data_IF_421567836658
#
_entry.id   IF_421567836658
#
_cell.length_a   1.000
_cell.length_b   1.000
_cell.length_c   1.000
_cell.angle_alpha   90.00
_cell.angle_beta   90.00
_cell.angle_gamma   90.00
#
_symmetry.space_group_name_H-M   'P 1'
#
loop_
_entity.id
_entity.type
_entity.pdbx_description
1 polymer ?
#
# COMPACT_ATOMS: atom_id res chain seq x y z
N UNK A 1 47.26 2.54 39.23
CA UNK A 1 46.90 1.85 37.35
C UNK A 1 46.43 2.90 36.67
N UNK A 2 46.57 2.46 35.97
CA UNK A 2 47.14 3.48 34.60
C UNK A 2 45.56 3.31 34.15
N UNK A 3 44.66 4.55 33.39
CA UNK A 3 43.16 4.73 33.29
C UNK A 3 43.18 3.27 31.50
N UNK A 4 43.96 3.35 31.01
CA UNK A 4 44.77 2.44 30.01
C UNK A 4 44.14 1.13 30.51
N UNK A 5 44.13 0.60 31.25
CA UNK A 5 44.32 -0.34 32.06
C UNK A 5 42.35 -1.39 32.56
N UNK A 6 42.07 0.10 32.90
CA UNK A 6 41.02 0.06 33.23
C UNK A 6 39.50 -0.79 31.96
N UNK A 7 39.79 1.09 31.19
CA UNK A 7 38.94 0.33 29.99
C UNK A 7 39.27 -0.86 29.90
N UNK A 8 40.69 -1.37 29.56
CA UNK A 8 40.85 -2.72 28.68
C UNK A 8 40.16 -3.98 29.36
N UNK A 9 39.65 -3.60 30.61
CA UNK A 9 39.12 -4.70 31.64
C UNK A 9 37.84 -4.46 31.04
N UNK A 10 37.26 -3.86 31.64
CA UNK A 10 35.88 -2.57 31.03
C UNK A 10 35.23 -3.14 29.52
N UNK A 11 35.99 -3.20 28.27
CA UNK A 11 35.89 -3.57 27.19
C UNK A 11 35.83 -5.57 27.09
N UNK A 12 36.66 -6.37 27.70
CA UNK A 12 36.54 -7.46 28.32
C UNK A 12 35.28 -7.72 28.57
N UNK A 13 34.74 -7.24 29.62
CA UNK A 13 33.84 -7.93 30.68
C UNK A 13 32.83 -7.58 29.60
N UNK A 14 32.34 -6.31 28.98
CA UNK A 14 31.17 -6.41 27.72
C UNK A 14 31.23 -7.25 26.82
N UNK A 15 32.20 -7.58 26.31
CA UNK A 15 31.89 -9.07 25.24
C UNK A 15 31.83 -10.34 26.19
N UNK A 16 32.01 -10.68 27.11
CA UNK A 16 31.96 -11.57 27.85
C UNK A 16 30.31 -11.93 28.20
N UNK A 17 29.47 -10.91 28.25
CA UNK A 17 28.17 -11.31 28.85
C UNK A 17 26.77 -10.79 28.15
N UNK A 18 27.23 -10.82 26.80
CA UNK A 18 25.77 -10.19 26.16
C UNK A 18 25.28 -11.50 24.60
N UNK A 19 26.29 -12.11 24.94
CA UNK A 19 25.27 -12.70 23.12
C UNK A 19 25.66 -14.42 23.35
N UNK A 20 26.54 -15.13 24.18
CA UNK A 20 27.01 -16.34 24.60
C UNK A 20 26.14 -16.69 25.76
N UNK A 21 25.59 -16.14 26.81
CA UNK A 21 24.58 -16.61 27.81
C UNK A 21 23.57 -16.99 27.39
N UNK A 22 23.01 -15.96 26.43
CA UNK A 22 21.77 -16.19 25.38
C UNK A 22 21.66 -17.53 24.73
N UNK A 23 22.57 -17.80 23.98
CA UNK A 23 22.40 -19.32 23.63
C UNK A 23 22.63 -20.02 24.27
N UNK A 24 23.50 -20.39 25.53
CA UNK A 24 23.78 -21.46 26.00
C UNK A 24 22.48 -21.78 27.37
N UNK A 25 21.75 -20.40 27.72
CA UNK A 25 20.34 -20.81 28.33
C UNK A 25 19.52 -21.18 27.54
N UNK A 26 18.85 -21.00 25.58
CA UNK A 26 18.09 -21.75 25.34
C UNK A 26 18.75 -23.02 25.06
N UNK A 27 19.45 -23.73 24.87
CA UNK A 27 19.99 -24.82 24.79
C UNK A 27 20.13 -25.75 26.12
N UNK A 28 20.24 -25.13 27.14
CA UNK A 28 20.21 -25.56 28.55
C UNK A 28 18.56 -26.06 28.98
N UNK A 29 17.80 -24.65 28.39
CA UNK A 29 16.25 -25.01 28.88
C UNK A 29 15.68 -26.03 27.75
N UNK A 30 16.07 -26.14 26.55
CA UNK A 30 15.70 -26.96 25.65
C UNK A 30 15.68 -28.75 26.03
N UNK A 31 17.32 -28.89 26.90
CA UNK A 31 17.67 -29.89 27.48
C UNK A 31 17.26 -30.91 28.70
N UNK A 32 16.87 -29.85 29.75
CA UNK A 32 16.50 -30.11 30.83
C UNK A 32 14.74 -30.80 30.50
N UNK A 33 14.30 -30.71 29.52
CA UNK A 33 13.06 -30.94 29.39
C UNK A 33 12.91 -32.11 28.59
N UNK A 34 14.04 -32.61 28.09
CA UNK A 34 14.19 -33.91 27.56
C UNK A 34 14.71 -35.01 28.13
N UNK A 35 13.92 -35.46 28.91
CA UNK A 35 13.47 -36.94 29.89
C UNK A 35 13.63 -37.56 28.27
N UNK A 36 14.90 -38.83 28.01
CA UNK A 36 14.99 -39.28 27.23
C UNK A 36 13.37 -40.63 26.90
N UNK A 37 12.78 -40.09 26.26
CA UNK A 37 11.81 -41.27 25.12
C UNK A 37 11.84 -40.75 23.81
N UNK A 38 11.66 -41.90 23.19
CA UNK A 38 11.64 -41.76 21.18
C UNK A 38 10.22 -41.42 20.98
N UNK A 39 9.88 -40.37 21.81
CA UNK A 39 8.54 -39.46 20.94
C UNK A 39 8.80 -38.95 20.05
N UNK A 40 8.02 -39.54 18.56
CA UNK A 40 8.21 -38.14 17.59
C UNK A 40 7.45 -37.11 18.03
N UNK A 41 7.97 -35.75 17.88
CA UNK A 41 7.33 -34.66 18.57
C UNK A 41 6.05 -34.70 18.19
N UNK A 42 5.42 -34.81 18.50
CA UNK A 42 3.38 -34.67 18.08
C UNK A 42 3.47 -33.35 18.07
N UNK A 43 3.81 -32.54 16.83
CA UNK A 43 3.31 -31.74 16.41
C UNK A 43 1.81 -31.20 16.02
N UNK A 44 1.02 -31.09 16.46
CA UNK A 44 -0.51 -30.60 16.16
C UNK A 44 -0.69 -30.30 14.71
N UNK A 45 -1.54 -30.88 14.08
CA UNK A 45 -1.39 -31.42 12.69
C UNK A 45 -1.91 -29.37 12.04
N UNK A 46 -2.41 -29.06 13.07
CA UNK A 46 -2.88 -27.13 12.76
C UNK A 46 -1.64 -26.61 12.32
N UNK A 47 -0.55 -26.52 13.53
CA UNK A 47 0.89 -26.15 13.54
C UNK A 47 1.50 -26.42 12.31
N UNK A 48 1.10 -27.73 11.49
CA UNK A 48 2.38 -27.66 10.49
C UNK A 48 1.58 -26.89 9.31
N UNK A 49 0.09 -27.15 9.12
CA UNK A 49 -0.36 -26.47 8.26
C UNK A 49 -0.42 -24.95 8.22
N UNK A 50 -0.14 -24.10 9.36
CA UNK A 50 -0.05 -23.05 9.61
C UNK A 50 1.29 -22.83 9.06
N UNK A 51 2.48 -23.44 9.44
CA UNK A 51 3.67 -23.37 9.02
C UNK A 51 3.76 -23.55 7.65
N UNK A 52 3.87 -24.23 7.01
CA UNK A 52 3.20 -24.67 5.58
C UNK A 52 2.50 -23.49 4.71
N UNK A 53 1.55 -22.95 5.58
CA UNK A 53 0.83 -21.66 4.73
C UNK A 53 1.83 -20.55 4.67
N UNK A 54 2.58 -20.35 5.88
CA UNK A 54 3.66 -19.16 6.05
C UNK A 54 4.59 -19.53 5.29
N UNK A 55 5.23 -20.65 5.14
CA UNK A 55 5.86 -20.99 3.95
C UNK A 55 5.87 -20.38 2.30
N UNK A 56 4.58 -21.00 2.20
CA UNK A 56 3.80 -20.39 0.77
C UNK A 56 3.81 -18.87 0.63
N UNK A 57 3.18 -17.81 2.03
CA UNK A 57 3.47 -16.88 1.62
C UNK A 57 4.69 -15.93 1.77
N UNK A 58 5.97 -16.43 2.23
CA UNK A 58 6.95 -16.51 2.19
C UNK A 58 7.42 -16.36 0.38
N UNK A 59 7.11 -17.67 -0.15
CA UNK A 59 7.48 -17.99 -1.44
C UNK A 59 6.88 -16.67 -2.35
N UNK A 60 5.59 -16.82 -2.15
CA UNK A 60 5.22 -15.82 -2.78
C UNK A 60 5.18 -14.08 -2.43
N UNK A 61 5.84 -14.16 -1.83
CA UNK A 61 6.88 -12.81 -0.90
C UNK A 61 7.74 -12.53 -1.96
N UNK A 62 8.35 -13.59 -2.22
CA UNK A 62 9.86 -13.67 -2.96
C UNK A 62 10.01 -13.44 -4.25
N UNK A 63 8.95 -14.33 -4.85
CA UNK A 63 8.19 -14.18 -6.68
C UNK A 63 7.82 -12.99 -6.88
N UNK A 64 6.52 -11.86 -5.52
CA UNK A 64 6.23 -10.97 -6.16
C UNK A 64 7.30 -10.04 -5.88
N UNK A 65 8.97 -10.10 -5.38
CA UNK A 65 10.33 -9.39 -4.93
C UNK A 65 11.28 -9.04 -5.79
N UNK A 66 10.86 -10.84 -6.94
CA UNK A 66 11.53 -10.67 -8.13
C UNK A 66 10.91 -9.77 -9.38
N UNK A 67 9.67 -9.40 -9.19
CA UNK A 67 8.85 -9.16 -10.52
C UNK A 67 9.22 -7.34 -11.24
N UNK A 68 10.55 -7.04 -10.12
CA UNK A 68 10.31 -5.15 -10.32
C UNK A 68 9.90 -4.15 -10.46
N UNK A 69 8.65 -4.96 -10.27
CA UNK A 69 7.17 -4.12 -10.62
C UNK A 69 6.92 -3.00 -9.27
N UNK A 70 6.74 -1.79 -9.23
CA UNK A 70 6.55 -1.09 -8.27
C UNK A 70 5.37 -1.46 -8.02
N UNK A 71 4.73 -2.79 -7.09
CA UNK A 71 3.61 -3.22 -7.00
C UNK A 71 2.63 -2.39 -5.76
N UNK A 72 3.59 -1.71 -5.24
CA UNK A 72 2.68 -0.75 -4.27
C UNK A 72 2.48 0.56 -4.67
N UNK A 73 2.69 1.10 -5.86
CA UNK A 73 2.77 2.18 -6.94
C UNK A 73 1.36 2.00 -7.62
N UNK A 74 1.64 1.15 -8.25
CA UNK A 74 0.62 0.43 -9.06
C UNK A 74 -0.65 0.39 -8.39
N UNK A 75 -0.86 -0.72 -7.17
CA UNK A 75 -1.80 -0.85 -6.46
C UNK A 75 -2.17 0.57 -6.42
N UNK A 76 -1.57 1.62 -5.79
CA UNK A 76 -2.04 2.87 -5.33
C UNK A 76 -2.50 3.54 -6.56
N UNK A 77 -1.87 3.28 -7.93
CA UNK A 77 -2.75 4.28 -9.08
C UNK A 77 -4.36 3.37 -9.54
N UNK A 78 -4.38 2.00 -8.89
CA UNK A 78 -5.33 1.00 -9.99
C UNK A 78 -6.89 1.50 -8.38
N UNK A 79 -6.69 1.74 -7.10
CA UNK A 79 -7.21 1.69 -6.14
C UNK A 79 -7.72 3.42 -6.01
N UNK A 80 -6.71 4.34 -5.83
CA UNK A 80 -6.73 5.73 -5.28
C UNK A 80 -6.68 6.86 -6.47
N UNK A 81 -6.23 6.46 -7.74
CA UNK A 81 -5.78 7.78 -8.84
C UNK A 81 -6.70 6.75 -10.24
N UNK A 82 -6.98 5.72 -10.44
CA UNK A 82 -7.56 5.90 -11.69
C UNK A 82 -9.75 5.88 -11.22
N UNK A 83 -9.86 5.57 -10.26
CA UNK A 83 -10.88 5.92 -9.99
C UNK A 83 -11.64 7.35 -9.85
N UNK A 84 -10.75 8.45 -9.67
CA UNK A 84 -10.97 9.84 -9.70
C UNK A 84 -10.81 10.61 -11.00
N UNK A 85 -9.79 9.54 -11.70
CA UNK A 85 -9.27 10.21 -13.01
C UNK A 85 -10.30 9.50 -14.10
N UNK A 86 -11.11 8.51 -13.76
CA UNK A 86 -12.70 8.00 -14.82
C UNK A 86 -13.74 8.72 -14.39
N UNK A 87 -13.76 9.44 -13.12
CA UNK A 87 -14.66 10.09 -12.66
C UNK A 87 -14.73 11.59 -13.41
N UNK A 88 -13.35 11.90 -13.60
CA UNK A 88 -12.80 13.24 -14.70
C UNK A 88 -13.33 12.49 -16.05
N UNK A 89 -13.43 11.93 -16.47
CA UNK A 89 -13.38 11.63 -17.65
C UNK A 89 -15.03 11.45 -17.80
N UNK A 90 -15.90 10.94 -17.45
CA UNK A 90 -17.22 10.57 -17.33
C UNK A 90 -17.85 11.91 -17.26
N UNK A 91 -17.88 12.65 -16.19
CA UNK A 91 -18.22 14.28 -15.77
C UNK A 91 -17.42 15.14 -17.13
N UNK A 92 -16.77 15.31 -17.29
CA UNK A 92 -15.89 15.60 -19.11
C UNK A 92 -16.73 15.33 -19.82
N UNK A 93 -17.10 14.04 -20.46
CA UNK A 93 -18.20 13.39 -21.41
C UNK A 93 -19.65 13.88 -21.17
N UNK A 94 -19.85 14.18 -19.48
CA UNK A 94 -21.60 14.60 -19.26
C UNK A 94 -21.69 16.01 -19.79
N UNK A 95 -20.44 16.57 -19.65
CA UNK A 95 -20.06 18.19 -19.49
C UNK A 95 -20.13 18.49 -21.13
N UNK A 96 -20.04 18.06 -22.26
CA UNK A 96 -19.80 17.82 -23.46
C UNK A 96 -20.95 17.79 -24.22
N UNK A 97 -21.84 16.71 -23.84
CA UNK A 97 -23.41 16.30 -24.08
C UNK A 97 -24.30 17.21 -23.72
N UNK A 98 -24.21 17.78 -22.45
CA UNK A 98 -25.31 18.61 -22.08
C UNK A 98 -25.23 20.05 -23.42
N UNK A 99 -23.71 20.72 -22.94
CA UNK A 99 -23.91 21.59 -24.04
C UNK A 99 -24.40 21.53 -25.47
N UNK A 100 -23.70 19.90 -26.32
CA UNK A 100 -23.57 19.65 -27.25
C UNK A 100 -25.37 19.86 -27.60
N UNK A 101 -26.46 19.55 -26.62
CA UNK A 101 -28.07 19.39 -26.51
C UNK A 101 -28.29 20.54 -26.16
N UNK A 102 -27.85 21.74 -25.47
CA UNK A 102 -28.16 23.04 -25.38
C UNK A 102 -28.14 23.54 -26.60
N UNK A 103 -26.98 23.22 -27.71
CA UNK A 103 -26.90 23.94 -29.12
C UNK A 103 -27.34 23.44 -30.01
N UNK A 104 -27.99 22.17 -29.62
CA UNK A 104 -29.02 21.47 -31.02
C UNK A 104 -30.27 21.81 -30.40
N UNK A 105 -31.05 22.29 -29.32
CA UNK A 105 -32.39 22.85 -28.92
C UNK A 105 -32.09 24.32 -29.11
N UNK A 106 -30.64 24.97 -28.93
CA UNK A 106 -30.96 26.43 -29.49
C UNK A 106 -31.13 26.55 -31.15
N UNK A 107 -30.28 25.88 -32.24
CA UNK A 107 -31.37 25.73 -33.57
C UNK A 107 -32.10 25.54 -34.12
N UNK A 108 -33.08 24.49 -33.21
CA UNK A 108 -34.26 24.49 -33.64
C UNK A 108 -35.23 25.72 -33.64
N UNK A 109 -36.09 25.79 -34.68
CA UNK A 109 -37.13 27.18 -34.89
C UNK A 109 -38.42 26.74 -32.97
N UNK A 110 -38.28 25.70 -32.92
CA UNK A 110 -39.04 25.33 -31.72
C UNK A 110 -38.37 25.48 -30.13
N UNK A 111 -36.84 26.17 -30.34
CA UNK A 111 -36.13 25.60 -29.16
C UNK A 111 -37.12 27.29 -28.12
N UNK A 112 -37.36 26.21 -26.87
CA UNK A 112 -37.52 26.80 -25.43
C UNK A 112 -36.38 27.49 -24.75
N UNK A 113 -36.33 28.54 -24.84
CA UNK A 113 -34.74 29.33 -23.95
C UNK A 113 -34.84 28.64 -22.73
N UNK A 114 -35.66 28.78 -21.94
CA UNK A 114 -35.54 27.76 -20.77
C UNK A 114 -35.22 26.47 -20.51
N UNK A 115 -34.98 25.44 -21.80
CA UNK A 115 -35.01 24.32 -21.82
C UNK A 115 -33.14 24.68 -22.27
N UNK A 116 -32.74 25.56 -23.41
CA UNK A 116 -31.75 25.43 -23.29
C UNK A 116 -30.40 26.12 -21.70
N UNK A 117 -31.27 27.37 -21.54
CA UNK A 117 -30.73 27.27 -19.86
C UNK A 117 -30.84 26.11 -18.67
N UNK A 118 -31.56 25.42 -18.89
CA UNK A 118 -31.49 24.19 -18.10
C UNK A 118 -30.46 23.36 -18.66
N UNK A 119 -30.48 23.07 -19.94
CA UNK A 119 -28.97 21.94 -19.86
C UNK A 119 -27.96 22.97 -19.96
N UNK A 120 -27.69 24.48 -19.80
CA UNK A 120 -25.75 25.06 -19.74
C UNK A 120 -25.94 24.76 -18.25
N UNK A 121 -27.40 25.33 -17.47
CA UNK A 121 -27.41 24.71 -15.96
C UNK A 121 -26.47 23.52 -15.52
N UNK A 122 -26.85 22.66 -15.75
CA UNK A 122 -26.29 21.39 -15.72
C UNK A 122 -24.59 21.31 -16.11
N UNK A 123 -24.57 21.80 -17.22
CA UNK A 123 -22.77 21.82 -18.07
C UNK A 123 -22.33 22.71 -16.73
N UNK A 124 -22.40 23.66 -15.97
CA UNK A 124 -21.90 24.10 -14.84
C UNK A 124 -21.80 23.25 -13.71
N UNK A 125 -23.15 22.95 -12.90
CA UNK A 125 -22.74 21.99 -12.10
C UNK A 125 -22.25 20.96 -11.97
N UNK A 126 -21.65 20.41 -13.77
CA UNK A 126 -20.93 19.17 -13.39
C UNK A 126 -19.51 19.56 -13.57
N UNK A 127 -19.09 21.12 -14.38
CA UNK A 127 -17.52 21.60 -14.07
C UNK A 127 -17.53 21.99 -12.67
N UNK A 128 -18.33 22.26 -11.98
CA UNK A 128 -18.45 22.50 -10.02
C UNK A 128 -17.49 21.47 -9.70
N UNK A 129 -18.15 20.26 -9.44
CA UNK A 129 -18.05 18.85 -9.44
C UNK A 129 -16.82 18.22 -10.06
N UNK A 130 -16.88 18.70 -11.17
CA UNK A 130 -14.93 18.42 -11.71
C UNK A 130 -13.97 18.69 -10.95
N UNK A 131 -13.95 20.15 -10.54
CA UNK A 131 -13.26 20.62 -10.21
C UNK A 131 -13.03 20.12 -8.69
N UNK A 132 -13.93 19.69 -7.96
CA UNK A 132 -13.65 18.89 -6.83
C UNK A 132 -13.02 18.19 -7.13
N UNK A 133 -13.21 17.21 -8.00
CA UNK A 133 -12.49 16.05 -8.43
C UNK A 133 -11.13 16.01 -8.88
N UNK A 134 -10.85 17.18 -9.33
CA UNK A 134 -9.57 17.33 -10.04
C UNK A 134 -8.85 17.85 -8.39
N UNK A 135 -9.15 18.53 -7.47
CA UNK A 135 -8.84 19.36 -6.48
C UNK A 135 -7.91 17.88 -5.67
N UNK A 136 -8.57 16.98 -5.58
CA UNK A 136 -8.50 15.06 -5.10
C UNK A 136 -7.80 14.71 -6.14
N UNK A 137 -7.86 14.37 -7.13
CA UNK A 137 -6.90 13.57 -8.03
C UNK A 137 -5.07 14.77 -7.95
N UNK A 138 -5.06 15.71 -8.01
CA UNK A 138 -3.93 16.50 -8.13
C UNK A 138 -3.47 16.26 -6.37
N UNK A 139 -3.99 15.89 -5.30
CA UNK A 139 -3.57 15.41 -3.89
C UNK A 139 -2.56 13.84 -4.02
N UNK A 140 -3.84 12.93 -4.27
CA UNK A 140 -3.38 11.78 -4.63
C UNK A 140 -2.19 11.52 -5.71
N UNK A 141 -2.26 11.92 -6.80
CA UNK A 141 -0.97 11.89 -7.75
C UNK A 141 0.28 12.45 -7.32
N UNK A 142 0.38 13.40 -6.27
CA UNK A 142 1.47 14.38 -5.49
C UNK A 142 1.86 13.13 -4.51
N UNK A 143 0.92 12.27 -3.76
CA UNK A 143 1.34 11.18 -3.11
C UNK A 143 2.00 9.91 -4.00
N UNK A 144 1.32 9.85 -5.01
CA UNK A 144 1.60 8.39 -6.28
C UNK A 144 3.42 8.73 -6.35
N UNK A 145 3.70 10.33 -6.18
CA UNK A 145 5.18 10.40 -7.04
C UNK A 145 6.12 10.43 -6.21
N UNK A 146 5.72 10.66 -4.71
CA UNK A 146 6.61 10.53 -3.91
C UNK A 146 6.56 9.24 -3.05
N UNK A 147 5.47 8.36 -3.37
CA UNK A 147 5.99 6.44 -3.23
C UNK A 147 6.89 6.09 -4.70
N UNK A 148 6.28 6.48 -5.43
CA UNK A 148 8.08 6.39 -6.65
C UNK A 148 8.89 6.54 -6.52
N UNK A 149 9.22 7.29 -5.77
CA UNK A 149 10.53 8.39 -5.22
C UNK A 149 11.46 7.32 -4.25
N UNK A 150 10.45 6.59 -3.56
CA UNK A 150 10.92 5.84 -2.47
C UNK A 150 11.82 4.76 -3.27
N UNK A 151 11.51 4.21 -3.97
CA UNK A 151 11.68 2.83 -4.76
C UNK A 151 12.97 2.74 -5.94
N UNK A 152 13.81 4.50 -6.08
CA UNK A 152 14.59 4.67 -6.59
C UNK A 152 15.75 4.72 -5.73
#
# INVERSE_FOLDING_TARGET
MNDKDIEKLLEQLSKMNSKENVKNNVYKILNDCSGETNSELYIPEELKKVSASIAEINILRQELAKLDLNLTERLYYDTEVFPLLNSLHILGFASENYASSARNIAQTNFGKSSKIKDALDLVYDVNDLSDEVLKALKCKLRIMINIGKKYK
#
